data_IF_931758285995
#
_entry.id   IF_931758285995
#
_cell.length_a   1.000
_cell.length_b   1.000
_cell.length_c   1.000
_cell.angle_alpha   90.00
_cell.angle_beta   90.00
_cell.angle_gamma   90.00
#
_symmetry.space_group_name_H-M   'P 1'
#
loop_
_entity.id
_entity.type
_entity.pdbx_description
1 polymer ?
#
# COMPACT_ATOMS: atom_id res chain seq x y z
N UNK A 1 -26.86 20.18 11.12
CA UNK A 1 -27.19 21.16 9.42
C UNK A 1 -26.25 22.34 10.33
N UNK A 2 -25.29 22.45 9.02
CA UNK A 2 -25.00 23.81 9.12
C UNK A 2 -25.36 24.58 8.12
N UNK A 3 -25.49 26.38 8.40
CA UNK A 3 -25.76 27.19 7.47
C UNK A 3 -24.28 28.28 7.10
N UNK A 4 -24.01 27.70 5.95
CA UNK A 4 -22.54 28.69 5.57
C UNK A 4 -22.90 29.70 4.90
N UNK A 5 -22.69 31.07 4.86
CA UNK A 5 -23.06 32.48 4.44
C UNK A 5 -21.43 32.99 4.34
N UNK A 6 -20.31 32.37 4.26
CA UNK A 6 -18.93 32.64 3.76
C UNK A 6 -18.84 33.81 3.23
N UNK A 7 -19.69 33.57 1.73
CA UNK A 7 -19.88 34.23 0.85
C UNK A 7 -20.57 35.60 0.53
N UNK A 8 -21.50 35.77 1.72
CA UNK A 8 -22.15 37.06 1.60
C UNK A 8 -22.99 37.18 0.21
N UNK A 9 -23.27 36.22 -0.60
CA UNK A 9 -23.89 36.56 -1.73
C UNK A 9 -25.57 36.64 -1.74
N UNK A 10 -26.00 36.55 -0.82
CA UNK A 10 -27.83 36.48 -1.06
C UNK A 10 -27.90 35.06 -1.30
N UNK A 11 -27.42 33.98 -1.22
CA UNK A 11 -27.39 33.09 -1.01
C UNK A 11 -26.68 32.11 0.02
N UNK A 12 -27.52 31.38 0.94
CA UNK A 12 -27.09 30.48 2.16
C UNK A 12 -26.75 29.29 1.99
N UNK A 13 -25.88 28.67 1.79
CA UNK A 13 -25.74 27.08 1.71
C UNK A 13 -26.25 26.01 2.35
N UNK A 14 -26.73 24.82 2.71
CA UNK A 14 -26.91 24.56 3.83
C UNK A 14 -26.50 23.02 3.65
N UNK A 15 -25.44 22.96 4.71
CA UNK A 15 -25.15 21.36 4.57
C UNK A 15 -25.68 20.80 5.77
N UNK A 16 -26.01 19.42 5.73
CA UNK A 16 -26.26 18.15 7.20
C UNK A 16 -25.11 17.40 7.03
N UNK A 17 -24.50 17.68 8.03
CA UNK A 17 -23.33 16.48 8.72
C UNK A 17 -23.87 15.87 9.53
N UNK A 18 -23.73 14.29 9.21
CA UNK A 18 -23.78 13.63 10.64
C UNK A 18 -22.96 12.66 10.97
N UNK A 19 -21.83 12.91 12.20
CA UNK A 19 -20.97 12.14 12.84
C UNK A 19 -21.72 10.77 13.27
N UNK A 20 -21.58 9.65 12.80
CA UNK A 20 -22.16 8.86 13.53
C UNK A 20 -21.28 7.86 14.73
N UNK A 21 -21.48 8.04 16.19
CA UNK A 21 -20.76 6.89 16.84
C UNK A 21 -21.52 5.59 16.91
N UNK A 22 -20.71 4.58 17.19
CA UNK A 22 -21.03 3.18 16.79
C UNK A 22 -20.64 2.51 18.69
N UNK A 23 -22.06 2.51 19.16
CA UNK A 23 -21.93 2.22 20.67
C UNK A 23 -22.54 0.70 20.80
N UNK A 24 -21.97 -0.50 21.39
CA UNK A 24 -22.65 -1.57 22.01
C UNK A 24 -23.82 -0.77 22.92
N UNK A 25 -25.32 -1.45 22.70
CA UNK A 25 -26.30 -1.66 23.44
C UNK A 25 -25.75 -2.67 24.31
N UNK A 26 -26.15 -2.15 25.88
CA UNK A 26 -26.12 -3.05 26.67
C UNK A 26 -26.94 -4.14 27.19
N UNK A 27 -28.35 -4.26 27.23
CA UNK A 27 -29.22 -5.61 27.24
C UNK A 27 -29.45 -5.45 25.90
N UNK A 28 -29.05 -6.78 24.92
CA UNK A 28 -29.90 -7.60 24.21
C UNK A 28 -30.02 -8.79 24.30
N UNK A 29 -31.06 -9.10 24.73
CA UNK A 29 -31.48 -10.37 25.46
C UNK A 29 -31.66 -12.01 24.71
N UNK A 30 -31.48 -11.73 23.30
CA UNK A 30 -32.11 -12.59 22.30
C UNK A 30 -31.33 -13.46 21.07
N UNK A 31 -29.96 -12.30 20.91
CA UNK A 31 -28.71 -13.43 19.90
C UNK A 31 -27.64 -13.30 20.70
N UNK A 32 -26.84 -12.95 22.25
CA UNK A 32 -25.60 -12.95 22.81
C UNK A 32 -24.85 -14.33 22.29
N UNK A 33 -25.02 -15.21 21.90
CA UNK A 33 -24.33 -16.42 22.22
C UNK A 33 -23.79 -16.77 20.33
N UNK A 34 -24.83 -16.51 19.33
CA UNK A 34 -24.40 -16.21 17.89
C UNK A 34 -23.43 -15.14 17.46
N UNK A 35 -23.98 -13.95 18.12
CA UNK A 35 -22.60 -12.84 17.41
C UNK A 35 -21.49 -13.15 18.79
N UNK A 36 -21.97 -13.24 19.58
CA UNK A 36 -20.08 -13.16 20.42
C UNK A 36 -19.37 -14.62 19.54
N UNK A 37 -19.83 -15.23 19.47
CA UNK A 37 -18.98 -17.01 18.51
C UNK A 37 -18.57 -15.76 17.41
N UNK A 38 -19.42 -15.33 16.38
CA UNK A 38 -18.83 -14.38 15.26
C UNK A 38 -17.96 -13.72 15.31
N UNK A 39 -17.71 -12.78 16.30
CA UNK A 39 -16.75 -12.28 17.26
C UNK A 39 -15.49 -12.58 17.45
N UNK A 40 -15.44 -13.93 18.51
CA UNK A 40 -14.19 -14.66 18.52
C UNK A 40 -13.81 -15.06 17.55
N UNK A 41 -14.63 -15.68 16.59
CA UNK A 41 -13.79 -16.57 15.15
C UNK A 41 -13.24 -15.70 14.19
N UNK A 42 -13.86 -14.00 14.12
CA UNK A 42 -13.00 -13.36 13.23
C UNK A 42 -11.55 -12.78 13.96
N UNK A 43 -11.99 -12.31 15.51
CA UNK A 43 -10.63 -12.34 16.29
C UNK A 43 -9.46 -13.76 15.54
N UNK A 44 -9.33 -15.00 15.97
CA UNK A 44 -9.10 -16.03 15.80
C UNK A 44 -8.10 -15.75 14.53
N UNK A 45 -9.38 -15.50 13.52
CA UNK A 45 -8.35 -15.33 12.00
C UNK A 45 -7.41 -14.29 11.76
N UNK A 46 -8.43 -13.21 12.08
CA UNK A 46 -6.89 -12.21 12.59
C UNK A 46 -5.74 -12.29 13.01
N UNK A 47 -5.52 -12.76 14.37
CA UNK A 47 -4.41 -13.80 14.63
C UNK A 47 -3.95 -14.45 13.75
N UNK A 48 -4.57 -15.42 13.09
CA UNK A 48 -3.80 -16.34 12.50
C UNK A 48 -3.00 -15.98 11.10
N UNK A 49 -3.93 -14.71 10.20
CA UNK A 49 -3.30 -13.33 9.04
C UNK A 49 -2.13 -13.31 9.91
N UNK A 50 -1.64 -12.34 11.71
CA UNK A 50 -0.84 -11.66 12.06
C UNK A 50 0.08 -13.18 11.93
N UNK A 51 -0.19 -13.79 12.52
CA UNK A 51 1.24 -15.19 12.19
C UNK A 51 1.37 -15.04 11.38
N UNK A 52 0.88 -15.48 9.85
CA UNK A 52 1.48 -15.86 8.77
C UNK A 52 2.18 -14.63 8.10
N UNK A 53 1.59 -13.57 8.11
CA UNK A 53 2.67 -12.54 7.97
C UNK A 53 3.78 -12.36 8.99
N UNK A 54 3.94 -12.70 10.21
CA UNK A 54 5.39 -12.75 10.66
C UNK A 54 6.01 -13.55 10.79
N UNK A 55 5.85 -14.89 10.19
CA UNK A 55 6.49 -16.00 9.55
C UNK A 55 7.05 -15.26 8.41
N UNK A 56 6.19 -15.01 7.23
CA UNK A 56 6.40 -14.67 5.60
C UNK A 56 8.04 -13.17 6.15
N UNK A 57 7.56 -12.26 7.10
CA UNK A 57 8.37 -11.10 7.27
C UNK A 57 10.20 -11.58 7.42
N UNK A 58 9.66 -13.00 8.50
CA UNK A 58 11.29 -13.34 9.12
C UNK A 58 12.10 -14.05 8.22
N UNK A 59 11.05 -14.80 7.25
CA UNK A 59 11.42 -15.60 6.06
C UNK A 59 12.47 -14.55 4.81
N UNK A 60 11.47 -13.78 4.31
CA UNK A 60 12.10 -12.70 3.97
C UNK A 60 13.26 -11.80 4.30
N UNK A 61 13.18 -11.18 5.51
CA UNK A 61 14.09 -10.62 6.28
C UNK A 61 15.33 -11.36 5.94
N UNK A 62 15.14 -12.60 6.41
CA UNK A 62 16.62 -13.67 6.33
C UNK A 62 17.50 -13.66 4.41
N UNK A 63 16.19 -13.91 3.91
CA UNK A 63 16.78 -14.19 2.73
C UNK A 63 17.40 -12.46 1.70
N UNK A 64 16.89 -11.40 2.58
CA UNK A 64 17.44 -10.14 2.07
C UNK A 64 19.09 -9.96 2.90
N UNK A 65 18.94 -10.60 4.16
CA UNK A 65 20.28 -10.10 4.85
C UNK A 65 21.48 -11.42 4.45
N UNK A 66 20.78 -12.56 4.23
CA UNK A 66 21.95 -13.22 3.04
C UNK A 66 22.19 -12.41 1.97
N UNK A 67 21.34 -11.81 1.32
CA UNK A 67 21.84 -11.41 -0.23
C UNK A 67 22.10 -10.17 0.28
N UNK A 68 22.75 -9.43 0.96
CA UNK A 68 23.42 -8.22 1.71
C UNK A 68 24.69 -8.46 1.79
N UNK A 69 24.66 -9.56 2.73
CA UNK A 69 26.26 -10.51 3.22
C UNK A 69 26.79 -11.42 1.76
N UNK A 70 26.11 -11.84 0.69
CA UNK A 70 26.92 -12.48 -0.55
C UNK A 70 27.37 -10.50 -1.36
N UNK A 71 26.46 -9.89 -1.29
CA UNK A 71 27.01 -8.81 -2.06
C UNK A 71 28.52 -8.19 -1.46
N UNK A 72 28.66 -7.81 -0.29
CA UNK A 72 29.06 -7.36 0.33
C UNK A 72 30.62 -8.34 0.12
N UNK A 73 30.38 -9.45 0.55
CA UNK A 73 31.56 -10.67 0.14
C UNK A 73 31.94 -10.60 -1.48
N UNK A 74 30.79 -10.37 -2.75
CA UNK A 74 31.59 -9.97 -3.95
C UNK A 74 31.82 -8.97 -4.00
N UNK A 75 31.44 -7.75 -3.33
CA UNK A 75 32.60 -6.56 -3.98
C UNK A 75 33.82 -6.62 -3.39
N UNK A 76 33.87 -7.28 -1.79
CA UNK A 76 34.80 -7.16 -1.33
C UNK A 76 36.15 -8.08 -2.60
N UNK A 77 35.69 -8.98 -3.13
CA UNK A 77 36.24 -10.41 -3.74
C UNK A 77 36.70 -9.65 -5.02
N UNK A 78 35.96 -8.78 -5.81
CA UNK A 78 35.82 -8.38 -6.75
C UNK A 78 37.13 -7.20 -6.68
N UNK A 79 37.31 -6.33 -5.28
CA UNK A 79 38.62 -5.02 -5.20
C UNK A 79 39.43 -6.08 -4.98
N UNK A 80 39.79 -7.00 -4.34
CA UNK A 80 40.80 -7.91 -4.51
C UNK A 80 41.20 -8.22 -5.45
N UNK A 81 40.70 -9.20 -6.29
CA UNK A 81 40.99 -10.10 -7.42
C UNK A 81 41.45 -9.00 -9.03
N UNK A 82 40.49 -8.17 -8.91
CA UNK A 82 40.73 -7.33 -10.08
C UNK A 82 40.62 -5.85 -9.95
N UNK A 83 41.06 -4.82 -8.51
CA UNK A 83 41.41 -3.41 -8.24
C UNK A 83 40.47 -2.94 -9.19
N UNK A 84 39.17 -3.02 -9.13
CA UNK A 84 38.11 -2.53 -9.64
C UNK A 84 37.05 -2.50 -8.89
N UNK A 85 36.31 -1.25 -8.44
CA UNK A 85 34.89 -0.78 -7.70
C UNK A 85 33.81 -1.30 -8.85
N UNK A 86 32.91 -2.49 -8.48
CA UNK A 86 32.00 -3.00 -8.86
C UNK A 86 30.66 -1.56 -8.63
N UNK A 87 29.80 -1.44 -10.34
CA UNK A 87 28.69 -0.15 -10.42
C UNK A 87 27.81 -0.13 -9.44
N UNK A 88 27.03 0.36 -8.85
CA UNK A 88 25.54 0.70 -8.45
C UNK A 88 24.63 -0.42 -8.78
N UNK A 89 24.86 -0.47 -10.29
CA UNK A 89 23.51 -0.96 -11.08
C UNK A 89 23.78 -2.54 -10.60
N UNK A 90 24.90 -3.33 -11.24
CA UNK A 90 25.25 -4.56 -10.48
C UNK A 90 25.21 -4.84 -9.02
N UNK A 91 24.96 -3.76 -8.09
CA UNK A 91 24.73 -3.82 -6.49
C UNK A 91 23.34 -4.56 -6.52
N UNK A 92 22.50 -3.00 -6.59
CA UNK A 92 20.89 -3.42 -7.09
C UNK A 92 20.47 -4.69 -7.70
N UNK A 93 21.07 -5.35 -8.57
CA UNK A 93 20.92 -6.58 -8.74
C UNK A 93 20.97 -7.75 -8.14
N UNK A 94 22.06 -7.87 -7.20
CA UNK A 94 21.72 -8.18 -5.83
C UNK A 94 20.71 -8.93 -4.70
N UNK A 95 19.75 -7.45 -4.73
CA UNK A 95 18.46 -7.09 -3.86
C UNK A 95 17.65 -7.63 -4.84
N UNK A 96 16.32 -8.36 -4.61
CA UNK A 96 15.68 -9.07 -4.87
C UNK A 96 14.57 -7.82 -4.71
N UNK A 97 13.63 -7.67 -5.64
CA UNK A 97 12.94 -6.19 -5.67
C UNK A 97 10.96 -6.92 -4.73
N UNK A 98 10.97 -8.36 -5.13
CA UNK A 98 9.75 -8.66 -5.10
C UNK A 98 10.24 -8.94 -3.37
N UNK A 99 11.15 -9.50 -3.03
CA UNK A 99 11.06 -9.55 -1.31
C UNK A 99 10.70 -8.38 -0.65
N UNK A 100 11.42 -7.17 -0.96
CA UNK A 100 11.09 -5.94 -0.43
C UNK A 100 9.45 -5.49 -0.54
N UNK A 101 9.06 -5.71 -1.62
CA UNK A 101 7.71 -5.61 -1.77
C UNK A 101 6.71 -6.11 -0.69
N UNK A 102 6.94 -7.60 -0.67
CA UNK A 102 6.27 -8.85 0.19
C UNK A 102 7.03 -8.01 1.78
N UNK A 103 7.56 -7.30 2.06
CA UNK A 103 8.03 -7.04 3.32
C UNK A 103 7.17 -5.88 4.00
N UNK A 104 7.19 -4.76 2.80
CA UNK A 104 6.47 -4.00 2.59
C UNK A 104 4.98 -4.20 3.06
N UNK A 105 4.37 -4.89 2.47
CA UNK A 105 3.27 -5.59 2.22
C UNK A 105 2.55 -5.80 3.63
N UNK A 106 3.45 -6.90 4.63
CA UNK A 106 3.23 -7.70 5.42
C UNK A 106 3.53 -6.63 6.82
N UNK A 107 3.91 -5.64 6.63
CA UNK A 107 4.13 -4.60 7.53
C UNK A 107 3.09 -3.67 7.87
N UNK A 108 2.55 -3.45 6.28
CA UNK A 108 1.21 -2.71 6.28
C UNK A 108 0.10 -3.90 6.45
N UNK A 109 0.05 -5.12 6.88
CA UNK A 109 -0.73 -6.13 7.06
C UNK A 109 -1.12 -5.90 8.66
N UNK A 110 0.21 -6.28 8.82
CA UNK A 110 0.57 -6.31 10.38
C UNK A 110 -0.28 -4.99 11.44
N UNK A 111 -0.13 -3.49 10.88
CA UNK A 111 -0.17 -2.54 11.48
C UNK A 111 -2.07 -2.38 11.52
N UNK A 112 -2.15 -3.16 9.88
CA UNK A 112 -3.54 -2.82 9.67
C UNK A 112 -4.47 -3.99 10.79
N UNK A 113 -4.07 -4.84 10.72
CA UNK A 113 -4.77 -6.10 11.72
C UNK A 113 -5.07 -5.93 12.96
N UNK A 114 -3.76 -5.07 13.40
CA UNK A 114 -3.34 -4.20 15.13
C UNK A 114 -5.02 -3.42 15.01
N UNK A 115 -5.01 -2.25 13.98
CA UNK A 115 -5.49 -1.17 13.94
C UNK A 115 -7.08 -1.78 14.08
N UNK A 116 -7.54 -2.63 13.28
CA UNK A 116 -8.46 -3.65 13.31
C UNK A 116 -8.87 -4.17 14.52
N UNK A 117 -8.11 -4.79 15.38
CA UNK A 117 -8.11 -5.13 16.74
C UNK A 117 -8.93 -3.79 17.27
N UNK A 118 -7.93 -3.16 17.58
CA UNK A 118 -8.43 -1.89 18.05
C UNK A 118 -9.44 -1.12 18.08
N UNK A 119 -9.91 -1.18 17.01
CA UNK A 119 -11.52 -0.44 16.29
C UNK A 119 -12.70 -1.48 17.11
N UNK A 120 -12.06 -2.90 17.46
CA UNK A 120 -13.39 -3.96 17.64
C UNK A 120 -13.40 -3.82 19.22
N UNK A 121 -12.03 -3.01 20.14
CA UNK A 121 -11.91 -3.66 21.44
C UNK A 121 -12.72 -2.43 21.89
N UNK A 122 -11.98 -1.26 21.44
CA UNK A 122 -12.56 0.30 22.28
C UNK A 122 -13.87 0.50 21.42
N UNK A 123 -14.62 0.54 20.14
CA UNK A 123 -15.66 0.69 19.08
C UNK A 123 -15.15 2.26 18.93
N UNK A 124 -14.05 2.31 17.96
CA UNK A 124 -13.50 3.96 17.45
C UNK A 124 -13.68 3.47 16.18
N UNK A 125 -14.55 4.82 15.37
CA UNK A 125 -14.80 4.91 14.28
C UNK A 125 -13.45 5.44 13.18
N UNK A 126 -12.61 4.89 13.11
CA UNK A 126 -11.36 5.72 12.27
C UNK A 126 -11.36 4.06 11.35
N UNK A 127 -12.01 3.79 10.77
CA UNK A 127 -12.25 2.93 9.37
C UNK A 127 -11.31 3.02 8.62
N UNK A 128 -11.46 4.83 8.47
CA UNK A 128 -10.90 4.34 6.77
C UNK A 128 -8.98 4.20 6.87
N UNK A 129 -8.62 4.99 7.69
CA UNK A 129 -6.60 4.52 7.85
C UNK A 129 -7.21 3.01 7.76
N UNK A 130 -7.43 2.05 8.78
CA UNK A 130 -7.45 0.67 8.45
C UNK A 130 -7.68 -0.10 6.69
N UNK A 131 -8.61 -0.08 6.70
CA UNK A 131 -9.14 -0.02 5.42
C UNK A 131 -8.09 0.48 4.06
N UNK A 132 -7.25 1.31 4.42
CA UNK A 132 -6.40 2.14 3.44
C UNK A 132 -5.47 0.85 3.68
N UNK A 133 -4.62 0.71 5.07
CA UNK A 133 -4.04 -0.33 4.57
C UNK A 133 -3.72 -1.39 4.35
N UNK A 134 -5.05 -2.33 4.91
CA UNK A 134 -5.26 -3.84 4.53
C UNK A 134 -5.36 -3.65 3.16
N UNK A 135 -6.27 -2.46 2.51
CA UNK A 135 -6.29 -2.47 0.95
C UNK A 135 -5.14 -2.58 0.17
N UNK A 136 -4.46 -1.75 0.43
CA UNK A 136 -2.99 -1.41 -0.27
C UNK A 136 -2.29 -2.65 0.30
N UNK A 137 -2.28 -2.93 1.13
CA UNK A 137 -1.38 -4.69 1.31
C UNK A 137 -1.81 -5.91 0.70
N UNK A 138 -2.90 -6.00 0.60
CA UNK A 138 -3.83 -6.59 -0.23
C UNK A 138 -3.45 -6.66 -1.80
N UNK A 139 -3.14 -5.44 -2.11
CA UNK A 139 -2.89 -5.22 -3.80
C UNK A 139 -1.30 -5.96 -3.81
N UNK A 140 -0.27 -5.19 -2.93
CA UNK A 140 0.77 -5.92 -2.89
C UNK A 140 1.00 -6.92 -2.95
N UNK A 141 -0.09 -7.81 -2.00
CA UNK A 141 0.30 -9.29 -2.02
C UNK A 141 -0.22 -9.93 -3.75
N UNK A 142 -1.24 -9.71 -4.28
CA UNK A 142 -1.82 -9.53 -5.54
C UNK A 142 -0.57 -9.45 -6.76
N UNK A 143 -0.16 -8.28 -6.21
CA UNK A 143 1.08 -8.10 -7.51
C UNK A 143 2.36 -9.21 -6.95
N UNK A 144 2.54 -9.25 -5.82
CA UNK A 144 3.47 -10.68 -5.53
C UNK A 144 3.10 -11.87 -5.84
N UNK A 145 2.18 -12.35 -6.44
CA UNK A 145 1.48 -13.74 -7.25
C UNK A 145 2.12 -13.39 -8.76
N UNK A 146 2.41 -12.43 -9.16
CA UNK A 146 3.24 -12.41 -10.86
C UNK A 146 4.48 -12.50 -10.69
N UNK A 147 5.00 -12.80 -9.25
CA UNK A 147 6.53 -13.22 -9.12
C UNK A 147 6.20 -15.15 -9.49
N UNK A 148 5.49 -15.72 -9.24
CA UNK A 148 5.14 -17.25 -9.56
C UNK A 148 5.20 -17.31 -11.01
N UNK A 149 4.30 -16.50 -11.32
CA UNK A 149 3.96 -16.53 -12.85
C UNK A 149 5.16 -16.33 -13.74
N UNK A 150 6.29 -15.42 -13.40
CA UNK A 150 7.38 -15.29 -13.72
C UNK A 150 8.71 -16.60 -14.01
N UNK A 151 8.08 -17.75 -13.34
CA UNK A 151 9.11 -18.62 -13.12
C UNK A 151 8.45 -19.71 -14.47
N UNK A 152 7.40 -19.65 -15.09
CA UNK A 152 7.12 -19.76 -16.92
C UNK A 152 7.95 -18.51 -17.19
N UNK A 153 8.82 -19.78 -18.29
CA UNK A 153 9.67 -18.70 -19.67
C UNK A 153 8.50 -17.78 -20.32
N UNK A 154 7.55 -18.06 -20.60
CA UNK A 154 6.72 -17.49 -21.53
C UNK A 154 5.96 -16.03 -20.70
N UNK A 155 5.81 -16.08 -19.60
CA UNK A 155 5.22 -14.88 -19.03
C UNK A 155 6.32 -14.19 -18.16
N UNK A 156 7.81 -14.72 -18.16
CA UNK A 156 9.06 -13.72 -17.77
C UNK A 156 9.24 -12.89 -18.46
N UNK A 157 9.09 -12.78 -20.08
CA UNK A 157 9.49 -12.21 -20.98
C UNK A 157 8.82 -10.94 -21.30
N UNK A 158 7.22 -11.19 -20.67
CA UNK A 158 6.54 -10.12 -20.07
C UNK A 158 6.93 -9.21 -19.21
N UNK A 159 7.37 -9.85 -17.95
CA UNK A 159 7.49 -9.02 -17.04
C UNK A 159 8.80 -8.37 -16.92
N UNK A 160 9.93 -8.95 -17.91
CA UNK A 160 11.49 -8.41 -17.99
C UNK A 160 10.89 -7.52 -19.04
N UNK A 161 9.81 -7.27 -20.49
CA UNK A 161 9.61 -6.23 -21.02
C UNK A 161 9.17 -4.97 -20.52
N UNK A 162 8.35 -5.14 -19.17
CA UNK A 162 7.62 -4.26 -18.54
C UNK A 162 8.48 -3.52 -17.95
N UNK A 163 9.69 -3.99 -16.85
CA UNK A 163 10.71 -3.90 -16.29
C UNK A 163 11.66 -2.76 -17.31
N UNK A 164 12.09 -3.05 -18.41
CA UNK A 164 13.16 -2.36 -18.89
C UNK A 164 12.32 -1.26 -19.71
N UNK A 165 11.04 -1.34 -20.07
CA UNK A 165 10.11 -0.23 -20.85
C UNK A 165 9.87 1.03 -19.66
N UNK A 166 9.78 0.47 -18.36
CA UNK A 166 9.60 1.54 -17.18
C UNK A 166 10.49 2.94 -17.38
N UNK A 167 12.06 2.63 -17.40
CA UNK A 167 12.70 3.50 -17.17
C UNK A 167 12.38 5.10 -18.82
N UNK A 168 12.02 4.03 -19.92
CA UNK A 168 11.81 4.87 -21.16
C UNK A 168 10.03 5.43 -20.82
N UNK A 169 9.04 4.80 -20.10
CA UNK A 169 7.87 5.61 -20.24
C UNK A 169 8.10 6.64 -19.16
N UNK A 170 8.92 6.80 -18.27
CA UNK A 170 8.57 7.43 -16.99
C UNK A 170 9.32 8.98 -17.79
N UNK A 171 10.46 8.54 -18.75
CA UNK A 171 10.90 10.12 -19.30
C UNK A 171 10.03 11.03 -19.94
N UNK A 172 9.13 9.96 -20.73
CA UNK A 172 8.25 9.78 -22.18
C UNK A 172 6.98 10.77 -20.79
N UNK A 173 6.66 10.09 -20.13
CA UNK A 173 5.72 10.53 -18.80
C UNK A 173 5.77 11.68 -18.10
N UNK A 174 7.29 12.28 -18.21
CA UNK A 174 7.56 13.84 -17.44
C UNK A 174 7.74 14.77 -18.52
N UNK A 175 7.86 14.56 -19.74
CA UNK A 175 7.96 15.23 -20.70
C UNK A 175 6.54 15.73 -21.14
N UNK A 176 5.40 14.51 -21.38
CA UNK A 176 3.99 15.05 -21.51
C UNK A 176 3.68 15.50 -20.14
N UNK A 177 3.98 15.44 -19.02
CA UNK A 177 3.69 16.08 -17.52
C UNK A 177 3.93 17.45 -17.58
N UNK A 178 4.70 17.75 -18.34
CA UNK A 178 5.37 19.37 -18.41
C UNK A 178 4.20 19.88 -19.08
N UNK A 179 3.85 19.55 -20.04
CA UNK A 179 2.59 19.39 -21.09
C UNK A 179 1.49 19.99 -20.82
N UNK A 180 1.27 18.49 -19.89
CA UNK A 180 -0.22 18.65 -19.49
C UNK A 180 -0.47 19.71 -18.14
N UNK A 181 1.06 20.25 -17.94
CA UNK A 181 0.76 21.39 -16.54
C UNK A 181 0.28 22.39 -17.11
N UNK A 182 0.84 22.98 -18.23
CA UNK A 182 0.52 23.57 -18.86
C UNK A 182 -0.92 24.19 -19.22
N UNK A 183 -1.54 23.20 -19.73
CA UNK A 183 -2.79 22.97 -20.22
C UNK A 183 -3.80 23.13 -18.64
N UNK A 184 -3.58 22.78 -17.75
CA UNK A 184 -4.07 22.36 -16.46
C UNK A 184 -3.97 23.58 -16.14
N UNK A 185 -3.00 24.25 -16.02
CA UNK A 185 -2.90 25.62 -15.53
C UNK A 185 -3.56 26.85 -16.42
N UNK A 186 -3.97 27.20 -17.82
CA UNK A 186 -4.27 27.31 -18.47
C UNK A 186 -6.03 27.35 -18.53
N UNK A 187 -6.26 26.27 -18.22
CA UNK A 187 -7.65 25.97 -18.19
C UNK A 187 -8.29 26.48 -16.66
N UNK A 188 -7.52 25.74 -15.78
CA UNK A 188 -8.06 26.31 -14.32
C UNK A 188 -7.93 27.59 -14.14
N UNK A 189 -7.17 29.04 -14.96
CA UNK A 189 -7.52 30.35 -14.50
C UNK A 189 -8.16 30.50 -15.35
N UNK A 190 -8.39 30.10 -16.56
CA UNK A 190 -9.26 30.73 -17.78
C UNK A 190 -10.84 30.15 -17.73
N UNK A 191 -11.01 28.82 -17.79
CA UNK A 191 -12.31 28.34 -17.65
C UNK A 191 -12.98 28.40 -16.12
N UNK A 192 -11.93 27.93 -15.12
CA UNK A 192 -12.48 27.96 -14.04
C UNK A 192 -13.64 28.65 -13.35
N UNK A 193 -13.85 29.91 -13.55
CA UNK A 193 -15.16 30.89 -13.29
C UNK A 193 -16.28 30.33 -14.41
N UNK A 194 -15.61 30.13 -15.31
CA UNK A 194 -16.75 29.49 -16.41
C UNK A 194 -17.63 28.35 -16.56
N UNK A 195 -16.92 27.22 -16.19
CA UNK A 195 -16.61 25.35 -16.04
C UNK A 195 -16.97 25.66 -14.99
N UNK A 196 -17.74 24.17 -14.53
CA UNK A 196 -18.28 23.31 -13.50
C UNK A 196 -17.20 22.12 -13.40
N UNK A 197 -16.29 21.86 -14.44
CA UNK A 197 -15.65 20.86 -14.01
C UNK A 197 -14.43 21.13 -13.67
#
# INVERSE_FOLDING_TARGET
>A
ITFNNRAHSGKIKVYFDSDTDIQECKDWHIFGSVLQKNTQYILVFDGFVILSCFVSLILCTRSIVLALRLQKRFVNYFLEKYKRHVCHADRLEFINGWYVLVIISDVMTIIGSILKMEIKAKNLTSYDVCSILLGTSTLFVWVGVIRYLGYFQTYNVLILTMQASLPKVLRFCCCAGMIYLGYTFCGWIVLGPYHEK
#
